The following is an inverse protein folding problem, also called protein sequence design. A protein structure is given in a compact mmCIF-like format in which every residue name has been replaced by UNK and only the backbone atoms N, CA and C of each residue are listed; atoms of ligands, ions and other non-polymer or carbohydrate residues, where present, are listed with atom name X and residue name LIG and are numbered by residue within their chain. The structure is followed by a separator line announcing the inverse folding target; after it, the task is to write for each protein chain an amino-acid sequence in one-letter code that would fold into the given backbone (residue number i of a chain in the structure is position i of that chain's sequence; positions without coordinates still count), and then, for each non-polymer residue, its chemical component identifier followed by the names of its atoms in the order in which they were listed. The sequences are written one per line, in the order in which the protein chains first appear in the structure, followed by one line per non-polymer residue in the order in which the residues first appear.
data_IF_642613554746
#
_entry.id   IF_642613554746
#
_cell.length_a   1.000
_cell.length_b   1.000
_cell.length_c   1.000
_cell.angle_alpha   90.00
_cell.angle_beta   90.00
_cell.angle_gamma   90.00
#
_symmetry.space_group_name_H-M   'P 1'
#
loop_
_entity.id
_entity.type
_entity.pdbx_description
1 polymer ?
#
# COMPACT_ATOMS: atom_id res chain seq x y z
N UNK A 1 -18.70 22.90 82.65
CA UNK A 1 -17.95 23.92 82.56
C UNK A 1 -16.70 22.75 82.34
N UNK A 2 -15.79 22.85 81.31
CA UNK A 2 -14.47 22.56 81.15
C UNK A 2 -13.60 22.22 81.66
N UNK A 3 -13.01 20.80 81.51
CA UNK A 3 -11.68 20.21 81.46
C UNK A 3 -10.64 20.60 80.02
N UNK A 4 -9.82 21.30 80.45
CA UNK A 4 -8.53 20.91 79.28
C UNK A 4 -8.12 19.42 79.01
N UNK A 5 -7.61 19.87 77.61
CA UNK A 5 -7.11 18.80 76.91
C UNK A 5 -5.63 18.07 77.26
N UNK A 6 -5.31 17.05 77.48
CA UNK A 6 -4.07 16.61 76.72
C UNK A 6 -4.39 15.20 75.90
N UNK A 7 -5.16 14.88 74.47
CA UNK A 7 -4.81 13.55 74.46
C UNK A 7 -3.37 13.58 72.96
N UNK A 8 -2.66 12.52 73.25
CA UNK A 8 -1.64 12.14 72.75
C UNK A 8 -2.13 12.23 71.39
N UNK A 9 -1.40 12.72 70.30
CA UNK A 9 -1.69 12.22 68.77
C UNK A 9 -0.89 11.29 68.28
N UNK A 10 -0.98 10.10 67.94
CA UNK A 10 -0.18 8.82 67.30
C UNK A 10 -0.38 9.53 66.00
N UNK A 11 0.34 9.93 65.31
CA UNK A 11 0.36 9.67 63.88
C UNK A 11 0.89 8.84 63.26
N UNK A 12 -0.56 8.17 62.62
CA UNK A 12 -0.53 6.72 61.73
C UNK A 12 0.26 7.63 60.31
N UNK A 13 1.52 7.23 59.93
CA UNK A 13 2.11 7.37 58.84
C UNK A 13 1.63 6.15 57.83
N UNK A 14 0.61 7.02 57.26
CA UNK A 14 0.68 5.67 55.83
C UNK A 14 1.48 5.79 55.18
N UNK A 15 2.56 4.72 55.03
CA UNK A 15 3.46 4.97 54.08
C UNK A 15 2.73 4.16 52.59
N UNK A 16 2.43 5.58 51.71
CA UNK A 16 1.87 4.98 50.48
C UNK A 16 3.23 4.59 49.78
N UNK A 17 3.37 2.72 49.61
CA UNK A 17 4.12 2.60 48.71
C UNK A 17 4.34 2.88 47.35
N UNK A 18 4.93 3.58 46.98
CA UNK A 18 4.46 3.90 45.42
C UNK A 18 4.37 2.19 44.61
N UNK A 19 3.59 1.78 44.55
CA UNK A 19 2.96 0.83 43.40
C UNK A 19 3.56 0.79 42.16
N UNK A 20 5.12 1.47 41.97
CA UNK A 20 5.56 1.17 40.82
C UNK A 20 6.16 -0.41 40.86
N UNK A 21 5.26 -1.33 40.28
CA UNK A 21 5.57 -2.45 39.74
C UNK A 21 5.45 -1.91 37.82
N UNK A 22 6.37 -1.81 37.60
CA UNK A 22 6.38 -1.56 36.07
C UNK A 22 5.87 -2.38 35.25
N UNK A 23 4.80 -2.72 35.21
CA UNK A 23 3.73 -2.85 33.81
C UNK A 23 4.16 -2.08 32.33
N UNK A 24 5.73 -2.46 32.03
CA UNK A 24 6.07 -2.07 31.32
C UNK A 24 6.91 -3.38 30.30
N UNK A 25 6.57 -3.73 28.77
CA UNK A 25 6.90 -4.45 28.26
C UNK A 25 6.61 -6.00 28.36
N UNK A 26 5.62 -6.78 28.21
CA UNK A 26 5.49 -7.94 27.08
C UNK A 26 4.00 -8.57 27.00
N UNK A 27 3.38 -7.57 26.20
CA UNK A 27 2.12 -8.26 25.62
C UNK A 27 2.74 -7.90 23.74
N UNK A 28 4.01 -9.34 23.58
CA UNK A 28 4.56 -9.96 22.40
C UNK A 28 3.24 -10.69 22.40
N UNK A 29 1.99 -10.08 21.78
CA UNK A 29 0.79 -11.03 20.89
C UNK A 29 1.17 -12.23 20.49
N UNK A 30 0.34 -13.29 20.80
CA UNK A 30 0.27 -14.37 20.24
C UNK A 30 0.14 -14.56 18.19
N UNK A 31 0.33 -13.68 18.09
CA UNK A 31 0.52 -13.03 16.82
C UNK A 31 1.81 -12.97 15.76
N UNK A 32 3.05 -13.15 16.14
CA UNK A 32 3.93 -12.88 15.12
C UNK A 32 4.17 -14.23 14.64
N UNK A 33 4.39 -14.26 13.05
CA UNK A 33 4.48 -15.26 12.17
C UNK A 33 6.01 -15.26 12.61
N UNK A 34 6.37 -16.31 13.10
CA UNK A 34 7.79 -17.04 12.74
C UNK A 34 8.25 -17.78 11.84
N UNK A 35 7.66 -18.67 11.12
CA UNK A 35 7.68 -19.74 10.18
C UNK A 35 6.46 -19.38 9.01
N UNK A 36 6.77 -19.33 8.06
CA UNK A 36 5.87 -19.02 6.65
C UNK A 36 6.30 -20.03 5.19
N UNK A 37 5.32 -20.36 5.32
CA UNK A 37 5.71 -21.81 3.69
C UNK A 37 6.40 -21.02 3.07
N UNK A 38 7.16 -21.85 2.45
CA UNK A 38 7.98 -21.76 1.10
C UNK A 38 9.55 -21.12 1.32
N UNK A 39 9.35 -20.00 2.95
CA UNK A 39 10.35 -19.44 3.23
C UNK A 39 11.26 -20.54 4.13
N UNK A 40 12.83 -20.47 3.44
CA UNK A 40 13.32 -21.63 4.20
C UNK A 40 14.20 -21.25 5.94
N UNK A 41 13.66 -21.82 6.42
CA UNK A 41 14.25 -21.04 8.40
C UNK A 41 12.49 -20.48 8.58
N UNK A 42 13.52 -19.70 10.10
CA UNK A 42 12.73 -18.89 10.37
C UNK A 42 12.79 -17.49 10.15
N UNK A 43 11.60 -16.79 9.59
CA UNK A 43 11.79 -15.43 9.53
C UNK A 43 12.91 -14.52 9.89
N UNK A 44 13.72 -13.59 9.38
CA UNK A 44 14.81 -12.55 10.03
C UNK A 44 14.30 -11.54 10.33
N UNK A 45 12.73 -11.57 10.41
CA UNK A 45 11.97 -10.52 10.72
C UNK A 45 10.71 -10.30 11.28
N UNK A 46 10.00 -9.51 11.52
CA UNK A 46 8.78 -9.68 12.52
C UNK A 46 7.53 -9.66 11.19
N UNK A 47 6.79 -10.29 11.13
CA UNK A 47 5.98 -10.43 10.69
C UNK A 47 4.75 -10.62 11.56
N UNK A 48 3.45 -9.71 11.56
CA UNK A 48 2.24 -9.96 12.06
C UNK A 48 1.14 -9.84 11.05
N UNK A 49 -0.06 -10.59 10.59
CA UNK A 49 -0.88 -10.50 10.26
C UNK A 49 -2.47 -10.70 10.32
N UNK A 50 -3.21 -9.83 10.07
CA UNK A 50 -4.76 -10.04 10.77
C UNK A 50 -5.95 -9.15 9.76
N UNK A 51 -6.81 -9.06 10.41
CA UNK A 51 -8.07 -8.07 10.12
C UNK A 51 -8.94 -7.39 10.87
N UNK A 52 -8.44 -5.89 10.38
CA UNK A 52 -9.29 -4.40 10.56
C UNK A 52 -10.55 -4.56 10.65
N UNK A 53 -11.84 -4.85 11.64
CA UNK A 53 -12.93 -4.39 11.39
C UNK A 53 -13.25 -3.06 11.14
N UNK A 54 -14.03 -1.93 9.32
CA UNK A 54 -14.26 -0.97 9.11
C UNK A 54 -15.76 -0.76 8.79
N UNK A 55 -16.31 0.48 8.30
CA UNK A 55 -17.39 -0.07 8.19
C UNK A 55 -18.62 0.25 9.88
N UNK A 56 -19.56 0.46 9.41
CA UNK A 56 -20.71 1.28 10.64
C UNK A 56 -20.73 0.45 12.08
N UNK A 57 -21.05 -1.22 11.14
CA UNK A 57 -21.06 -2.54 11.88
C UNK A 57 -19.90 -3.16 11.62
N UNK A 58 -19.12 -2.83 11.30
CA UNK A 58 -17.68 -3.94 11.02
C UNK A 58 -17.85 -4.40 9.82
N UNK A 59 -18.68 -4.15 9.00
CA UNK A 59 -18.95 -4.98 8.08
C UNK A 59 -17.77 -5.81 6.88
N UNK A 60 -17.27 -4.58 6.73
CA UNK A 60 -15.81 -4.47 6.29
C UNK A 60 -14.85 -5.32 7.11
N UNK A 61 -13.85 -5.93 6.09
CA UNK A 61 -12.82 -6.19 7.36
C UNK A 61 -11.37 -6.47 6.01
N UNK A 62 -10.79 -5.52 6.91
CA UNK A 62 -8.99 -4.78 5.85
C UNK A 62 -8.10 -6.00 6.41
N UNK A 63 -7.45 -6.79 5.35
CA UNK A 63 -6.48 -7.74 6.05
C UNK A 63 -5.58 -6.82 5.55
N UNK A 64 -4.71 -7.57 6.82
CA UNK A 64 -3.28 -6.11 6.53
C UNK A 64 -2.04 -7.07 7.00
N UNK A 65 -0.59 -7.12 6.05
CA UNK A 65 0.92 -7.37 6.55
C UNK A 65 1.75 -6.45 7.53
N UNK A 66 2.07 -6.86 8.76
CA UNK A 66 2.41 -5.60 9.62
C UNK A 66 4.11 -6.28 9.40
N UNK A 67 5.20 -5.16 9.38
CA UNK A 67 6.73 -6.04 9.54
C UNK A 67 7.09 -4.97 10.34
N UNK A 68 7.89 -4.90 11.17
CA UNK A 68 8.17 -4.10 12.24
C UNK A 68 9.72 -3.63 11.60
N UNK A 69 9.94 -2.27 11.82
CA UNK A 69 11.53 -1.82 11.26
C UNK A 69 12.40 -3.32 11.85
N UNK A 70 13.81 -3.46 11.27
CA UNK A 70 14.56 -4.38 11.47
C UNK A 70 16.08 -3.66 11.78
N UNK A 71 15.57 -2.44 12.07
CA UNK A 71 16.68 -1.86 13.15
C UNK A 71 16.23 -1.47 13.97
N UNK A 72 14.91 -0.46 14.40
CA UNK A 72 14.31 0.26 15.62
C UNK A 72 13.26 0.16 15.56
N UNK A 73 12.13 -0.78 15.53
CA UNK A 73 11.09 -0.24 15.80
C UNK A 73 10.19 0.74 16.59
N UNK A 74 10.98 1.22 17.32
CA UNK A 74 10.10 2.05 18.65
C UNK A 74 10.58 3.91 18.20
N UNK A 75 11.82 3.46 17.19
CA UNK A 75 12.00 5.03 16.56
C UNK A 75 11.87 5.47 15.56
N UNK A 76 11.92 4.01 14.47
CA UNK A 76 11.85 4.35 13.38
C UNK A 76 10.53 4.32 12.45
N UNK A 77 9.89 5.64 11.76
CA UNK A 77 9.20 5.55 10.65
C UNK A 77 7.98 4.63 11.19
N UNK A 78 6.66 4.93 10.78
CA UNK A 78 5.84 3.69 10.66
C UNK A 78 5.05 4.57 9.15
N UNK A 79 5.19 3.21 8.03
CA UNK A 79 4.95 3.53 6.63
C UNK A 79 3.20 2.96 6.33
N UNK A 80 2.54 3.36 5.91
CA UNK A 80 1.23 2.78 5.32
C UNK A 80 1.60 2.30 3.83
N UNK A 81 1.45 1.28 3.45
CA UNK A 81 1.60 1.09 2.00
C UNK A 81 0.48 0.48 1.28
N UNK A 82 -0.38 1.26 0.24
CA UNK A 82 -1.66 1.46 -0.36
C UNK A 82 -0.90 0.83 -2.31
N UNK A 83 -1.23 -0.38 -2.19
CA UNK A 83 -1.12 -0.95 -3.94
C UNK A 83 -2.00 -0.52 -4.55
N UNK A 84 -1.98 -0.07 -5.97
CA UNK A 84 -3.05 0.54 -6.60
C UNK A 84 -3.95 -0.43 -7.07
N UNK A 85 -4.16 -0.51 -8.64
CA UNK A 85 -5.27 -1.19 -9.72
C UNK A 85 -6.02 0.00 -10.48
N UNK A 86 -7.25 -0.16 -9.47
CA UNK A 86 -7.82 0.26 -7.95
C UNK A 86 -8.06 -1.93 -7.76
N UNK A 87 -7.60 -2.19 -6.54
CA UNK A 87 -8.01 -3.42 -5.92
C UNK A 87 -7.00 -4.74 -6.01
N UNK A 88 -5.48 -4.25 -6.13
CA UNK A 88 -4.36 -4.80 -6.24
C UNK A 88 -3.93 -5.38 -4.82
N UNK A 89 -3.65 -6.17 -4.62
CA UNK A 89 -3.61 -6.87 -2.94
C UNK A 89 -1.86 -6.03 -2.91
N UNK A 90 -1.85 -5.37 -1.16
CA UNK A 90 -0.26 -5.00 -0.44
C UNK A 90 0.49 -6.07 -0.79
N UNK A 91 0.45 -7.66 -1.06
CA UNK A 91 1.22 -8.57 -0.80
C UNK A 91 2.17 -8.30 -2.31
N UNK A 92 2.16 -7.39 -3.20
CA UNK A 92 2.39 -6.90 -4.68
C UNK A 92 3.66 -5.94 -4.07
N UNK A 93 3.06 -4.93 -2.81
CA UNK A 93 4.44 -4.38 -1.76
C UNK A 93 5.03 -5.06 -1.24
N UNK A 94 4.92 -6.18 -0.61
CA UNK A 94 5.38 -7.06 0.35
C UNK A 94 6.29 -7.97 -0.62
N UNK A 95 5.71 -8.45 -1.60
CA UNK A 95 6.58 -9.82 -2.52
C UNK A 95 7.47 -9.30 -3.26
N UNK A 96 6.98 -7.69 -4.35
CA UNK A 96 7.45 -7.80 -5.76
C UNK A 96 8.37 -6.53 -5.73
N UNK A 97 8.19 -5.30 -4.87
CA UNK A 97 8.18 -3.98 -4.29
C UNK A 97 9.49 -3.43 -3.32
N UNK A 98 8.71 -3.38 -2.43
CA UNK A 98 9.81 -2.85 -0.70
C UNK A 98 9.65 -3.57 0.15
N UNK A 99 9.13 -4.50 0.24
CA UNK A 99 8.94 -5.78 1.55
C UNK A 99 10.12 -6.67 1.56
N UNK A 100 10.30 -7.06 2.61
CA UNK A 100 11.87 -8.40 3.27
C UNK A 100 11.27 -9.44 2.13
N UNK A 101 10.15 -9.64 1.12
CA UNK A 101 9.94 -11.36 0.59
C UNK A 101 10.30 -11.05 -0.86
N UNK A 102 10.64 -11.98 -1.53
CA UNK A 102 10.89 -11.89 -2.80
C UNK A 102 10.34 -13.22 -3.39
N UNK A 103 9.80 -13.75 -4.32
CA UNK A 103 9.29 -15.13 -5.62
C UNK A 103 10.94 -15.71 -5.74
N UNK A 104 11.28 -16.97 -5.68
CA UNK A 104 11.85 -17.53 -6.13
C UNK A 104 11.82 -17.83 -7.49
N UNK A 105 12.13 -16.91 -8.92
CA UNK A 105 11.24 -17.00 -10.33
C UNK A 105 11.80 -18.11 -11.04
N UNK A 106 11.26 -19.48 -10.61
CA UNK A 106 11.52 -20.77 -11.52
C UNK A 106 10.50 -21.16 -12.08
N UNK A 107 10.86 -22.45 -12.54
CA UNK A 107 9.67 -22.96 -13.38
C UNK A 107 8.76 -23.60 -12.43
N UNK A 108 7.85 -23.37 -12.66
CA UNK A 108 6.56 -24.44 -11.64
C UNK A 108 6.44 -25.27 -11.82
N UNK A 109 6.88 -26.14 -10.94
CA UNK A 109 6.46 -27.75 -11.08
C UNK A 109 5.91 -28.21 -10.32
N UNK A 110 4.71 -27.50 -10.09
CA UNK A 110 3.35 -28.08 -8.96
C UNK A 110 3.58 -27.82 -7.76
N UNK A 111 5.10 -28.12 -6.90
CA UNK A 111 5.35 -27.48 -5.45
C UNK A 111 5.03 -26.50 -5.14
N UNK A 112 5.07 -25.84 -3.39
CA UNK A 112 4.38 -24.87 -3.40
C UNK A 112 5.88 -23.63 -3.72
N UNK A 113 5.54 -22.64 -4.16
CA UNK A 113 6.52 -21.86 -3.71
C UNK A 113 7.89 -21.13 -3.63
N UNK A 114 8.72 -20.73 -3.93
CA UNK A 114 9.67 -20.56 -2.54
C UNK A 114 10.00 -19.32 -2.60
N UNK A 115 10.08 -18.42 -1.40
CA UNK A 115 10.12 -17.22 -0.79
C UNK A 115 11.69 -17.20 -0.35
N UNK A 116 12.63 -16.18 -0.72
CA UNK A 116 13.60 -15.57 -0.20
C UNK A 116 13.21 -14.04 0.41
N UNK A 117 14.63 -13.93 0.99
CA UNK A 117 15.01 -12.92 1.74
C UNK A 117 15.15 -11.54 0.74
N UNK A 118 14.54 -10.64 0.78
CA UNK A 118 14.96 -9.63 0.31
C UNK A 118 15.81 -8.04 0.86
N UNK A 119 17.18 -8.33 0.69
CA UNK A 119 18.28 -7.46 1.74
C UNK A 119 18.33 -5.64 1.37
N UNK A 120 17.35 -5.71 0.71
CA UNK A 120 16.91 -3.99 -0.20
C UNK A 120 15.59 -3.36 0.64
N UNK A 121 15.09 -4.29 0.97
CA UNK A 121 13.85 -3.86 2.05
C UNK A 121 13.88 -2.52 2.50
N UNK A 122 12.55 -1.77 2.62
CA UNK A 122 12.56 -0.67 3.10
C UNK A 122 12.11 -0.83 4.72
N UNK A 123 11.48 -2.27 5.30
CA UNK A 123 12.01 -2.76 6.63
C UNK A 123 13.52 -2.62 6.98
N UNK A 124 14.23 -2.20 6.84
CA UNK A 124 15.55 -2.36 7.04
C UNK A 124 15.52 -0.56 7.93
N UNK A 125 14.94 0.17 7.77
CA UNK A 125 14.73 1.42 8.80
C UNK A 125 13.07 2.10 8.74
N UNK A 126 12.41 1.60 8.54
CA UNK A 126 10.89 1.56 8.70
C UNK A 126 10.19 0.31 9.01
N UNK A 127 8.91 0.74 10.27
CA UNK A 127 8.05 -0.47 10.08
C UNK A 127 6.53 0.08 9.06
N UNK A 128 6.31 -1.05 8.43
CA UNK A 128 5.42 -1.16 7.35
C UNK A 128 4.37 -2.05 7.49
N UNK A 129 3.18 -1.15 7.05
CA UNK A 129 1.49 -1.47 6.90
C UNK A 129 1.08 -1.81 5.64
N UNK A 130 1.03 -3.01 5.22
CA UNK A 130 0.89 -3.26 3.81
C UNK A 130 -0.74 -3.61 3.98
N UNK A 131 -1.77 -2.88 3.67
CA UNK A 131 -3.14 -3.18 3.59
C UNK A 131 -3.81 -3.77 2.29
N UNK A 132 -4.52 -4.68 2.24
CA UNK A 132 -5.48 -5.07 1.15
C UNK A 132 -6.68 -3.97 1.38
N UNK A 133 -6.40 -3.40 0.03
CA UNK A 133 -7.76 -2.06 0.11
C UNK A 133 -8.02 -1.58 -1.14
N UNK A 134 -9.37 -1.90 -1.33
CA UNK A 134 -10.41 -1.15 -0.68
C UNK A 134 -11.03 -3.12 -0.19
N UNK A 135 -12.01 -3.19 -0.29
CA UNK A 135 -13.08 -4.05 0.14
C UNK A 135 -13.04 -4.97 -0.56
N UNK A 136 -12.43 -6.33 -0.66
CA UNK A 136 -12.81 -7.91 -2.19
C UNK A 136 -11.67 -7.48 -2.84
N UNK A 137 -10.12 -6.94 -2.17
CA UNK A 137 -8.40 -7.02 -2.44
C UNK A 137 -8.34 -8.14 -1.78
N UNK A 138 -7.21 -8.90 -2.38
CA UNK A 138 -6.80 -9.83 -2.25
C UNK A 138 -6.71 -11.03 -0.71
N UNK A 139 -6.85 -10.19 0.64
CA UNK A 139 -7.57 -11.52 1.81
C UNK A 139 -8.90 -10.48 1.99
N UNK A 140 -9.03 -9.37 2.26
CA UNK A 140 -10.17 -8.31 2.52
C UNK A 140 -11.54 -8.61 2.35
N UNK A 141 -12.59 -8.52 3.24
CA UNK A 141 -13.69 -9.26 2.29
C UNK A 141 -15.03 -8.28 3.28
N UNK A 142 -16.00 -8.88 2.76
CA UNK A 142 -17.32 -8.11 3.67
C UNK A 142 -18.39 -9.42 4.05
N UNK A 143 -18.54 -9.15 5.03
CA UNK A 143 -19.19 -10.18 6.12
C UNK A 143 -20.51 -10.16 5.81
N UNK A 144 -21.25 -8.78 5.52
CA UNK A 144 -22.78 -9.14 4.18
C UNK A 144 -22.53 -9.36 3.21
N UNK A 145 -23.40 -10.11 2.52
CA UNK A 145 -24.17 -9.82 1.19
C UNK A 145 -23.35 -8.76 0.42
N UNK A 146 -22.62 -8.66 -0.76
CA UNK A 146 -21.91 -7.71 -0.80
C UNK A 146 -22.33 -6.61 -1.77
N UNK A 147 -23.65 -6.57 -2.25
CA UNK A 147 -24.08 -5.86 -3.21
C UNK A 147 -24.56 -4.56 -2.77
N UNK A 148 -24.41 -4.64 -1.15
CA UNK A 148 -24.77 -2.94 -0.28
C UNK A 148 -23.36 -2.24 -0.36
N UNK A 149 -22.15 -2.42 -0.60
CA UNK A 149 -20.61 -2.10 -0.42
C UNK A 149 -19.74 -2.16 -1.39
N UNK A 150 -20.52 -1.12 -2.51
CA UNK A 150 -20.19 -0.48 -3.12
C UNK A 150 -18.98 -0.08 -2.86
N UNK A 151 -17.55 -0.39 -3.36
CA UNK A 151 -16.25 0.36 -3.12
C UNK A 151 -16.36 1.49 -3.97
N UNK A 152 -15.30 2.74 -4.06
CA UNK A 152 -15.21 4.03 -4.47
C UNK A 152 -13.95 4.45 -3.63
N UNK A 153 -13.34 5.73 -4.38
CA UNK A 153 -12.37 6.29 -3.73
C UNK A 153 -13.01 7.21 -2.57
N UNK A 154 -13.82 8.16 -2.27
CA UNK A 154 -14.69 8.18 -0.80
C UNK A 154 -14.54 6.93 0.37
N UNK A 155 -15.00 5.95 -0.25
CA UNK A 155 -14.96 5.31 0.77
C UNK A 155 -14.12 4.23 0.77
N UNK A 156 -13.27 4.05 -0.05
CA UNK A 156 -11.33 3.07 0.06
C UNK A 156 -11.23 3.80 1.62
N UNK A 157 -11.34 5.58 1.16
CA UNK A 157 -10.11 6.69 1.93
C UNK A 157 -10.87 6.79 3.30
N UNK A 158 -12.18 6.65 3.29
CA UNK A 158 -12.81 6.72 4.77
C UNK A 158 -12.59 5.35 5.62
N UNK A 159 -12.64 3.93 4.91
CA UNK A 159 -12.43 2.14 6.05
C UNK A 159 -10.93 2.60 5.86
N UNK A 160 -9.80 3.36 5.21
CA UNK A 160 -8.38 3.49 5.46
C UNK A 160 -8.28 4.17 6.52
N UNK A 161 -9.14 5.48 6.78
CA UNK A 161 -8.85 6.46 7.68
C UNK A 161 -9.08 5.29 9.12
N UNK A 162 -10.52 4.47 9.30
CA UNK A 162 -10.95 4.28 10.33
C UNK A 162 -9.78 2.89 10.59
N UNK A 163 -9.08 1.91 9.76
CA UNK A 163 -8.04 1.37 9.86
C UNK A 163 -7.23 1.80 10.87
N UNK A 164 -6.77 3.15 9.92
CA UNK A 164 -5.34 3.78 10.75
C UNK A 164 -5.53 4.07 12.16
N UNK A 165 -6.67 4.34 12.45
CA UNK A 165 -7.50 4.84 14.05
C UNK A 165 -7.61 3.50 15.20
N UNK A 166 -7.72 2.38 14.30
CA UNK A 166 -7.73 1.35 15.21
C UNK A 166 -6.58 0.48 15.29
N UNK A 167 -5.84 0.60 14.10
CA UNK A 167 -4.44 -0.48 14.02
C UNK A 167 -3.25 0.25 15.19
N UNK A 168 -3.40 -0.81 16.04
CA UNK A 168 -2.16 -0.89 16.86
C UNK A 168 -2.58 0.57 18.27
N UNK A 169 -3.60 0.80 18.26
CA UNK A 169 -4.41 1.78 18.80
C UNK A 169 -5.57 1.42 19.74
N UNK A 170 -5.27 0.02 20.60
CA UNK A 170 -6.59 -0.19 21.55
C UNK A 170 -6.93 0.39 22.37
N UNK A 171 -6.10 1.26 23.07
CA UNK A 171 -6.58 2.09 23.85
C UNK A 171 -7.07 3.84 24.06
N UNK A 172 -7.37 4.25 22.05
CA UNK A 172 -7.94 5.05 22.00
C UNK A 172 -7.25 6.48 22.09
N UNK A 173 -6.01 6.60 21.78
CA UNK A 173 -5.12 7.68 22.30
C UNK A 173 -5.23 8.50 21.27
N UNK A 174 -5.08 10.22 21.31
CA UNK A 174 -5.22 10.73 20.63
C UNK A 174 -4.36 12.10 20.59
N UNK A 175 -3.26 12.56 19.38
CA UNK A 175 -4.11 12.34 17.89
C UNK A 175 -3.80 10.79 17.05
N UNK A 176 -4.57 10.24 16.95
CA UNK A 176 -4.09 9.10 16.41
C UNK A 176 -3.10 8.68 15.49
N UNK A 177 -3.11 9.95 14.90
CA UNK A 177 -1.96 9.76 13.29
C UNK A 177 -1.08 11.03 13.16
N UNK A 178 0.34 10.64 13.74
CA UNK A 178 1.42 12.00 13.44
C UNK A 178 1.69 12.19 12.11
N UNK A 179 1.01 12.35 10.80
CA UNK A 179 1.53 12.06 9.66
C UNK A 179 2.39 12.98 9.44
N UNK A 180 3.52 12.62 8.55
CA UNK A 180 4.64 13.72 8.44
C UNK A 180 5.14 13.99 7.09
N UNK A 181 4.27 13.28 5.98
CA UNK A 181 4.52 13.55 4.57
C UNK A 181 3.89 12.15 3.75
N UNK A 182 3.87 11.94 2.38
CA UNK A 182 3.55 10.91 2.17
C UNK A 182 4.70 10.83 1.04
N UNK A 183 4.25 9.40 0.21
CA UNK A 183 5.41 8.89 -1.13
C UNK A 183 4.26 8.31 -2.00
N UNK A 184 4.95 9.05 -2.97
CA UNK A 184 3.79 7.90 -4.08
C UNK A 184 5.00 7.91 -5.10
N UNK A 185 4.76 6.59 -5.80
CA UNK A 185 5.29 5.93 -7.33
C UNK A 185 4.62 6.05 -8.14
N UNK A 186 5.06 6.22 -9.68
CA UNK A 186 4.41 6.06 -10.50
C UNK A 186 3.17 6.43 -10.16
N UNK A 187 2.37 7.57 -9.82
CA UNK A 187 1.46 7.85 -9.66
C UNK A 187 0.16 8.60 -10.45
N UNK A 188 -0.52 7.34 -10.79
CA UNK A 188 -2.17 8.41 -11.53
C UNK A 188 -2.61 9.37 -10.36
N UNK A 189 -2.67 10.55 -11.46
CA UNK A 189 -3.17 11.16 -10.32
C UNK A 189 -4.20 12.45 -11.44
N UNK A 190 -4.43 12.36 -12.50
CA UNK A 190 -5.71 12.61 -13.47
C UNK A 190 -5.47 12.24 -15.14
N UNK A 191 -6.43 11.56 -15.47
CA UNK A 191 -6.78 10.77 -16.70
C UNK A 191 -6.11 11.71 -17.57
N UNK A 192 -6.17 12.63 -17.83
CA UNK A 192 -5.72 13.87 -18.67
C UNK A 192 -4.67 14.86 -18.84
N UNK A 193 -3.32 13.83 -17.18
CA UNK A 193 -1.92 13.70 -17.76
C UNK A 193 -1.41 12.40 -18.03
N UNK A 194 -1.97 11.49 -17.41
CA UNK A 194 -1.19 10.20 -17.13
C UNK A 194 -1.29 9.23 -18.62
N UNK A 195 -2.66 9.51 -18.92
CA UNK A 195 -3.49 8.39 -20.38
C UNK A 195 -2.81 8.86 -21.49
N UNK A 196 -2.84 10.42 -21.82
CA UNK A 196 -2.16 10.69 -22.79
C UNK A 196 -0.50 10.19 -23.00
N UNK A 197 0.09 9.89 -21.79
CA UNK A 197 1.50 9.49 -21.87
C UNK A 197 2.43 8.41 -22.22
N UNK A 198 1.12 7.70 -22.47
CA UNK A 198 1.84 6.17 -22.78
C UNK A 198 1.96 5.64 -23.88
N UNK A 199 1.72 6.55 -25.39
CA UNK A 199 2.08 6.18 -26.21
C UNK A 199 3.66 7.11 -26.90
N UNK A 200 3.47 8.48 -26.89
CA UNK A 200 4.55 9.50 -26.83
C UNK A 200 5.88 8.61 -26.08
N UNK A 201 5.38 8.00 -24.65
CA UNK A 201 6.73 7.34 -24.14
C UNK A 201 7.12 5.69 -24.76
N UNK A 202 6.11 4.98 -25.05
CA UNK A 202 6.50 3.89 -25.65
C UNK A 202 7.11 3.99 -26.68
N UNK A 203 6.81 4.70 -27.95
CA UNK A 203 7.54 4.97 -29.07
C UNK A 203 8.93 6.07 -28.80
N UNK A 204 9.56 6.66 -27.73
CA UNK A 204 10.54 6.83 -27.46
C UNK A 204 11.77 6.09 -26.33
N UNK A 205 10.87 5.24 -26.08
CA UNK A 205 11.46 3.69 -25.74
C UNK A 205 11.08 2.29 -26.77
N UNK A 206 11.17 2.77 -28.36
CA UNK A 206 11.20 1.55 -29.02
C UNK A 206 10.87 0.90 -28.74
N UNK A 207 9.29 0.35 -27.56
CA UNK A 207 8.45 -0.61 -27.96
C UNK A 207 7.37 -0.46 -28.71
N UNK A 208 7.45 0.30 -29.58
CA UNK A 208 6.65 0.56 -30.56
C UNK A 208 7.25 0.71 -32.48
N UNK A 209 6.91 0.63 -33.17
CA UNK A 209 7.56 0.93 -33.89
C UNK A 209 7.20 2.47 -34.84
N UNK A 210 7.70 3.37 -35.36
CA UNK A 210 7.85 4.48 -35.94
C UNK A 210 6.06 4.50 -37.07
N UNK A 211 5.85 3.56 -37.62
CA UNK A 211 4.51 2.95 -38.36
C UNK A 211 3.65 2.84 -37.51
N UNK A 212 3.92 2.13 -36.34
CA UNK A 212 2.44 1.86 -35.22
C UNK A 212 2.34 3.55 -34.53
N UNK A 213 3.24 3.84 -33.89
CA UNK A 213 3.41 5.56 -33.84
C UNK A 213 2.66 6.55 -34.07
N UNK A 214 3.02 6.87 -35.58
CA UNK A 214 2.96 8.03 -36.47
C UNK A 214 1.45 7.43 -36.75
N UNK A 215 0.71 5.86 -37.11
CA UNK A 215 0.00 5.40 -37.32
C UNK A 215 -1.70 5.70 -35.85
N UNK A 216 -0.64 5.57 -34.94
CA UNK A 216 -1.57 5.97 -33.55
C UNK A 216 -1.71 7.79 -33.76
N UNK A 217 -0.59 8.75 -33.77
CA UNK A 217 -0.98 9.60 -33.73
C UNK A 217 -1.84 10.63 -34.77
N UNK A 218 -1.56 9.94 -35.99
CA UNK A 218 -2.67 10.33 -36.87
C UNK A 218 -4.27 10.17 -37.20
N UNK A 219 -4.31 8.75 -36.48
CA UNK A 219 -5.89 8.10 -35.97
C UNK A 219 -6.54 8.58 -34.92
N UNK A 220 -5.85 8.58 -33.84
CA UNK A 220 -5.88 9.07 -32.92
C UNK A 220 -5.83 10.32 -32.17
N UNK A 221 -5.34 11.45 -32.85
CA UNK A 221 -5.36 12.41 -32.75
C UNK A 221 -4.68 13.34 -31.77
N UNK A 222 -3.94 12.40 -31.12
CA UNK A 222 -3.02 12.30 -29.81
C UNK A 222 -4.22 12.07 -28.76
N UNK A 223 -5.34 11.94 -28.64
CA UNK A 223 -6.41 11.58 -27.77
C UNK A 223 -6.60 9.59 -27.69
N UNK A 224 -6.28 9.05 -26.67
CA UNK A 224 -6.20 7.71 -26.33
C UNK A 224 -7.06 7.43 -25.62
N UNK A 225 -7.83 8.15 -24.85
CA UNK A 225 -8.64 7.25 -24.05
C UNK A 225 -9.94 7.58 -24.45
N UNK A 226 -10.62 8.91 -24.58
CA UNK A 226 -11.87 9.25 -25.31
C UNK A 226 -11.96 9.12 -27.16
N UNK A 227 -11.70 7.64 -27.21
CA UNK A 227 -11.89 7.67 -28.55
C UNK A 227 -13.39 7.40 -29.07
N UNK A 228 -13.54 7.80 -30.07
CA UNK A 228 -14.67 8.18 -30.70
C UNK A 228 -15.07 6.34 -31.24
N UNK A 229 -16.11 5.34 -30.75
CA UNK A 229 -16.68 4.47 -30.55
C UNK A 229 -16.61 3.86 -32.06
N UNK A 230 -16.77 5.03 -33.30
CA UNK A 230 -17.22 4.86 -34.56
C UNK A 230 -15.37 4.78 -35.35
N UNK A 231 -14.43 5.00 -34.65
CA UNK A 231 -13.10 5.31 -35.52
C UNK A 231 -12.55 3.88 -34.96
N UNK A 232 -12.48 3.07 -35.93
CA UNK A 232 -12.13 1.60 -35.72
C UNK A 232 -10.61 1.36 -36.19
N UNK A 233 -10.04 2.09 -36.58
CA UNK A 233 -8.75 2.42 -36.85
C UNK A 233 -7.78 2.17 -35.61
N UNK A 234 -8.16 3.85 -34.72
CA UNK A 234 -7.29 4.15 -33.82
C UNK A 234 -7.67 3.02 -32.80
N UNK A 235 -8.59 2.74 -32.46
CA UNK A 235 -9.07 1.51 -31.50
C UNK A 235 -8.48 -0.13 -31.96
N UNK A 236 -7.91 -0.19 -33.28
CA UNK A 236 -7.28 -1.50 -33.65
C UNK A 236 -5.86 -1.27 -33.16
N UNK A 237 -5.33 -0.86 -33.66
CA UNK A 237 -4.05 0.03 -33.48
C UNK A 237 -3.80 0.06 -31.73
N UNK A 238 -4.56 0.38 -30.90
CA UNK A 238 -4.28 0.41 -29.61
C UNK A 238 -4.39 -1.03 -29.08
N UNK A 239 -5.23 -2.02 -29.61
CA UNK A 239 -5.36 -3.00 -29.20
C UNK A 239 -3.82 -3.95 -29.59
N UNK A 240 -2.80 -3.46 -30.71
CA UNK A 240 -1.97 -4.02 -30.92
C UNK A 240 -0.93 -3.81 -29.94
N UNK A 241 -1.18 -2.59 -29.32
CA UNK A 241 -0.29 -1.82 -28.10
C UNK A 241 -0.38 -2.53 -27.06
N UNK A 242 -1.74 -3.11 -26.48
CA UNK A 242 -1.76 -4.15 -25.56
C UNK A 242 -1.29 -5.58 -24.63
N UNK A 243 -0.24 -5.89 -24.60
CA UNK A 243 -0.18 -7.29 -24.26
C UNK A 243 1.01 -7.43 -23.14
N UNK A 244 1.07 -7.36 -21.72
CA UNK A 244 2.12 -8.27 -21.25
C UNK A 244 1.76 -9.87 -20.43
N UNK A 245 2.66 -10.14 -20.86
CA UNK A 245 2.96 -11.93 -19.50
C UNK A 245 3.19 -11.83 -18.49
N UNK A 246 3.18 -12.57 -17.39
CA UNK A 246 2.91 -12.32 -15.98
C UNK A 246 3.11 -13.33 -15.24
N UNK A 247 4.25 -14.08 -15.47
CA UNK A 247 4.74 -15.60 -14.62
C UNK A 247 5.15 -15.33 -12.84
N UNK A 248 5.72 -14.60 -12.68
CA UNK A 248 5.99 -13.97 -11.43
C UNK A 248 4.71 -14.07 -10.27
N UNK A 249 3.46 -13.39 -11.12
CA UNK A 249 2.40 -13.39 -10.19
C UNK A 249 1.24 -14.43 -10.57
N UNK A 250 1.58 -15.16 -11.22
CA UNK A 250 1.26 -16.63 -11.09
C UNK A 250 1.55 -17.64 -10.21
N UNK A 251 2.77 -17.50 -10.12
CA UNK A 251 3.76 -18.46 -8.84
C UNK A 251 3.29 -17.41 -7.25
N UNK A 252 2.85 -16.21 -7.70
CA UNK A 252 2.51 -15.49 -6.15
C UNK A 252 0.72 -16.08 -5.76
N UNK A 253 0.21 -16.25 -7.02
CA UNK A 253 -1.10 -16.87 -6.66
C UNK A 253 -0.99 -18.05 -5.99
N UNK A 254 -0.55 -18.82 -6.45
CA UNK A 254 -0.56 -20.66 -6.21
C UNK A 254 0.21 -20.45 -4.79
N UNK A 255 0.97 -19.37 -4.65
CA UNK A 255 1.59 -19.68 -2.53
C UNK A 255 0.56 -19.02 -2.02
N UNK A 256 -0.25 -17.77 -2.60
CA UNK A 256 -1.51 -17.76 -1.33
C UNK A 256 -2.92 -18.35 -1.98
N UNK A 257 -3.07 -19.25 -2.63
CA UNK A 257 -3.65 -20.11 -2.23
C UNK A 257 -3.39 -21.62 -1.71
N UNK A 258 -2.46 -21.46 -0.97
CA UNK A 258 -2.28 -22.58 -0.69
C UNK A 258 -2.47 -22.95 0.54
N UNK A 259 -3.13 -24.18 1.24
CA UNK A 259 -4.01 -23.80 2.66
C UNK A 259 -3.02 -23.57 3.56
N UNK A 260 -1.72 -24.17 3.82
CA UNK A 260 -0.96 -24.25 5.12
C UNK A 260 -0.21 -22.71 5.08
N UNK A 261 -0.38 -21.89 3.69
CA UNK A 261 0.20 -20.29 3.57
C UNK A 261 -1.20 -19.58 4.51
N UNK A 262 -2.44 -19.62 3.49
CA UNK A 262 -3.33 -18.99 4.77
C UNK A 262 -3.78 -19.40 5.99
N UNK A 263 -3.23 -20.67 6.82
CA UNK A 263 -3.49 -20.91 8.30
C UNK A 263 -2.36 -19.86 8.68
N UNK A 264 -1.12 -19.72 7.66
CA UNK A 264 0.47 -19.08 8.45
C UNK A 264 0.00 -17.62 8.75
N UNK A 265 -0.88 -17.38 7.60
CA UNK A 265 -1.36 -15.85 7.52
C UNK A 265 -2.36 -15.32 7.92
N UNK A 266 -2.78 -16.38 9.10
CA UNK A 266 -3.95 -15.92 9.56
C UNK A 266 -5.41 -15.86 9.07
N UNK A 267 -5.84 -16.23 7.71
CA UNK A 267 -6.89 -15.97 6.54
C UNK A 267 -7.96 -16.51 7.45
N UNK A 268 -8.75 -16.39 7.36
CA UNK A 268 -10.06 -16.59 7.95
C UNK A 268 -10.86 -18.08 6.99
N UNK A 269 -11.03 -19.38 7.44
CA UNK A 269 -11.14 -20.12 6.52
C UNK A 269 -12.92 -19.76 5.98
N UNK A 270 -13.01 -20.10 4.91
CA UNK A 270 -14.38 -19.92 3.84
C UNK A 270 -14.72 -18.35 3.64
N UNK A 271 -13.77 -17.64 3.85
CA UNK A 271 -14.20 -15.90 3.30
C UNK A 271 -13.30 -15.86 2.42
N UNK A 272 -12.21 -16.23 1.76
CA UNK A 272 -11.70 -16.18 -0.03
C UNK A 272 -11.75 -17.60 -0.69
N UNK A 273 -12.56 -17.30 -1.70
CA UNK A 273 -12.13 -18.88 -2.62
C UNK A 273 -11.02 -18.85 -2.86
N UNK A 274 -10.75 -18.14 -3.72
CA UNK A 274 -9.26 -18.07 -4.20
C UNK A 274 -8.84 -16.63 -4.16
N UNK A 275 -7.06 -16.46 -4.31
CA UNK A 275 -6.59 -15.37 -4.11
C UNK A 275 -6.75 -14.58 -5.30
N UNK A 276 -6.55 -13.21 -5.74
CA UNK A 276 -6.31 -12.59 -7.12
C UNK A 276 -5.43 -11.24 -6.54
N UNK A 277 -4.40 -11.43 -6.92
CA UNK A 277 -3.56 -10.18 -7.10
C UNK A 277 -4.28 -8.92 -7.58
N UNK A 278 -5.44 -8.71 -8.05
CA UNK A 278 -5.49 -7.88 -8.91
C UNK A 278 -7.39 -7.97 -8.87
N UNK A 279 -8.22 -7.82 -8.30
CA UNK A 279 -9.87 -7.74 -8.60
C UNK A 279 -10.18 -6.31 -9.35
N UNK A 280 -9.93 -6.37 -10.80
CA UNK A 280 -10.85 -5.55 -11.62
C UNK A 280 -12.20 -5.47 -11.54
N UNK A 281 -12.65 -6.87 -10.70
CA UNK A 281 -13.97 -6.91 -10.84
C UNK A 281 -15.38 -6.57 -10.13
N UNK A 282 -14.79 -5.93 -8.83
CA UNK A 282 -15.00 -5.20 -7.74
C UNK A 282 -16.27 -4.35 -7.84
N UNK A 283 -16.18 -3.34 -9.21
CA UNK A 283 -17.29 -2.91 -9.44
C UNK A 283 -17.31 -1.50 -8.91
N UNK A 284 -15.57 -1.33 -8.64
CA UNK A 284 -14.92 0.41 -8.02
C UNK A 284 -15.84 1.39 -8.71
N UNK A 285 -16.23 2.28 -8.02
CA UNK A 285 -16.25 3.78 -8.69
C UNK A 285 -15.03 4.89 -8.30
N UNK A 286 -15.08 4.89 -9.53
CA UNK A 286 -13.64 6.43 -9.36
C UNK A 286 -14.67 8.09 -9.33
N UNK A 287 -14.79 8.52 -8.18
CA UNK A 287 -16.04 9.24 -7.67
C UNK A 287 -14.91 10.55 -7.20
N UNK A 288 -13.62 10.57 -7.56
CA UNK A 288 -12.67 11.69 -7.21
C UNK A 288 -12.18 11.79 -8.70
N UNK A 289 -12.56 12.45 -10.13
CA UNK A 289 -11.61 13.01 -10.86
C UNK A 289 -9.88 12.92 -11.02
N UNK A 290 -9.40 13.46 -10.07
CA UNK A 290 -7.98 13.90 -10.09
C UNK A 290 -7.58 14.40 -8.38
N UNK A 291 -6.64 13.83 -8.17
CA UNK A 291 -5.74 13.72 -6.88
C UNK A 291 -4.99 15.14 -6.76
N UNK A 292 -4.59 16.04 -7.85
CA UNK A 292 -3.86 16.95 -7.93
C UNK A 292 -4.31 18.54 -6.54
N UNK A 293 -5.85 18.28 -6.82
CA UNK A 293 -6.31 19.42 -5.75
C UNK A 293 -5.78 19.04 -4.38
N UNK A 294 -5.36 17.44 -3.96
CA UNK A 294 -5.12 17.63 -2.37
C UNK A 294 -3.96 17.37 -2.57
N UNK A 295 -2.89 17.54 -3.92
CA UNK A 295 -1.63 17.61 -3.14
C UNK A 295 -1.30 18.96 -2.83
N UNK A 296 -2.01 20.00 -3.37
CA UNK A 296 -2.23 21.63 -3.81
C UNK A 296 -2.35 21.87 -1.97
N UNK A 297 -3.26 20.79 -1.65
CA UNK A 297 -3.54 21.59 -0.16
C UNK A 297 -2.88 20.72 0.75
N UNK A 298 -2.44 19.80 0.82
CA UNK A 298 -1.46 19.02 1.74
C UNK A 298 0.07 20.10 1.56
N UNK A 299 0.16 20.31 0.34
CA UNK A 299 1.57 21.31 0.56
C UNK A 299 1.34 22.34 1.23
N UNK A 300 0.12 22.93 1.29
CA UNK A 300 -0.16 24.40 1.87
C UNK A 300 -0.30 23.98 3.45
N UNK A 301 -0.56 22.49 3.73
CA UNK A 301 -0.37 22.38 5.28
C UNK A 301 1.14 21.94 5.06
N UNK A 302 2.02 22.13 4.23
CA UNK A 302 3.30 21.77 4.96
C UNK A 302 3.68 20.67 5.07
N UNK A 303 2.90 19.53 4.43
CA UNK A 303 3.03 17.83 4.05
C UNK A 303 4.22 18.02 3.53
N UNK A 304 5.31 17.30 3.78
CA UNK A 304 6.28 16.96 2.16
C UNK A 304 5.93 15.50 1.52
N UNK A 305 6.35 16.16 0.47
CA UNK A 305 5.65 14.59 -0.53
C UNK A 305 7.26 14.47 -0.97
N UNK A 306 7.38 13.47 -1.80
CA UNK A 306 8.22 12.34 -2.48
C UNK A 306 7.32 12.06 -3.66
N UNK A 307 6.98 12.55 -5.17
CA UNK A 307 7.09 11.89 -5.91
C UNK A 307 8.19 11.44 -7.24
N UNK A 308 8.14 9.84 -7.23
CA UNK A 308 8.97 9.78 -7.91
C UNK A 308 8.32 8.73 -8.88
N UNK A 309 9.11 8.21 -10.39
CA UNK A 309 8.53 7.29 -11.51
C UNK A 309 9.49 6.49 -12.05
N UNK A 310 9.93 5.14 -11.79
CA UNK A 310 10.46 4.32 -12.96
C UNK A 310 10.23 4.80 -14.56
N UNK A 311 11.40 5.39 -14.98
CA UNK A 311 11.95 5.72 -16.30
C UNK A 311 11.37 4.36 -17.18
N UNK A 312 11.07 3.58 -16.65
CA UNK A 312 10.64 1.70 -17.78
C UNK A 312 9.16 1.64 -17.59
N UNK A 313 8.60 2.67 -16.64
CA UNK A 313 7.30 2.19 -16.90
C UNK A 313 6.26 2.71 -17.80
N UNK A 314 5.54 1.95 -18.82
CA UNK A 314 4.79 2.48 -19.69
C UNK A 314 3.29 2.74 -19.17
N UNK A 315 2.97 1.80 -18.03
CA UNK A 315 1.53 2.06 -17.61
C UNK A 315 1.08 3.45 -16.66
N UNK A 316 2.28 3.93 -16.16
CA UNK A 316 2.25 5.34 -15.60
C UNK A 316 3.67 5.92 -15.91
N UNK A 317 3.92 6.26 -17.14
CA UNK A 317 4.87 6.85 -17.50
C UNK A 317 5.31 8.43 -16.55
N UNK A 318 6.63 8.27 -16.70
CA UNK A 318 7.48 9.32 -15.77
C UNK A 318 6.61 10.79 -16.18
N UNK A 319 6.56 10.77 -17.43
CA UNK A 319 6.39 12.02 -18.47
C UNK A 319 4.82 12.80 -18.33
N UNK A 320 4.03 11.86 -17.62
CA UNK A 320 2.61 12.38 -17.07
C UNK A 320 2.72 12.94 -15.52
N UNK A 321 4.09 12.32 -14.89
CA UNK A 321 4.34 12.95 -13.51
C UNK A 321 4.99 14.06 -13.59
N UNK A 322 5.82 14.38 -14.57
CA UNK A 322 6.36 15.72 -14.53
C UNK A 322 5.33 16.49 -15.08
N UNK A 323 4.59 16.43 -15.55
CA UNK A 323 3.57 17.27 -16.43
C UNK A 323 2.74 17.74 -15.02
N UNK A 324 2.33 17.25 -14.64
CA UNK A 324 1.11 18.17 -13.28
C UNK A 324 2.26 18.31 -12.18
N UNK A 325 2.93 18.09 -12.03
CA UNK A 325 4.21 18.65 -11.04
C UNK A 325 4.52 19.97 -11.75
N UNK A 326 5.11 20.39 -12.91
CA UNK A 326 5.21 21.21 -13.02
C UNK A 326 3.90 22.11 -13.04
N UNK A 327 2.54 22.00 -13.25
CA UNK A 327 1.24 22.36 -13.06
C UNK A 327 1.04 22.60 -11.88
N UNK A 328 1.44 22.52 -10.96
CA UNK A 328 1.67 23.05 -9.11
C UNK A 328 2.10 24.10 -9.75
N UNK A 329 3.05 24.75 -10.18
CA UNK A 329 3.71 25.92 -10.43
C UNK A 329 4.46 26.17 -8.81
N UNK A 330 5.08 25.42 -8.30
CA UNK A 330 6.23 25.87 -7.04
C UNK A 330 7.53 26.84 -7.41
N UNK A 331 7.56 27.26 -6.39
CA UNK A 331 9.01 27.90 -6.96
C UNK A 331 10.09 26.44 -6.54
N UNK A 332 10.94 26.60 -7.74
CA UNK A 332 12.14 25.87 -7.52
C UNK A 332 13.27 26.53 -6.68
N UNK A 333 13.36 25.38 -5.39
CA UNK A 333 14.45 25.68 -4.43
C UNK A 333 15.90 25.60 -4.65
N UNK A 334 15.88 24.26 -5.59
CA UNK A 334 17.20 23.59 -5.96
C UNK A 334 16.78 23.47 -7.54
N UNK A 335 17.77 23.41 -8.10
CA UNK A 335 17.43 22.82 -9.51
C UNK A 335 17.59 21.51 -9.86
N UNK A 336 17.04 21.12 -11.23
CA UNK A 336 16.23 19.56 -11.28
C UNK A 336 18.18 18.81 -11.79
N UNK A 337 18.14 17.72 -11.18
CA UNK A 337 19.74 17.17 -11.65
C UNK A 337 19.74 15.77 -11.14
N UNK A 338 20.43 14.96 -11.82
CA UNK A 338 20.42 13.35 -11.68
C UNK A 338 20.65 12.96 -10.03
N UNK A 339 20.48 12.08 -9.87
CA UNK A 339 20.94 11.62 -8.28
C UNK A 339 21.67 10.34 -8.89
N UNK A 340 22.56 9.73 -7.98
CA UNK A 340 23.41 8.51 -7.94
C UNK A 340 23.52 7.99 -6.61
N UNK A 341 23.55 6.66 -7.10
CA UNK A 341 23.23 5.35 -5.80
C UNK A 341 25.10 4.86 -6.78
N UNK A 342 25.57 4.63 -5.62
CA UNK A 342 26.89 3.80 -5.96
C UNK A 342 27.84 4.32 -7.74
N UNK A 343 27.46 4.84 -7.27
CA UNK A 343 27.96 5.99 -8.96
C UNK A 343 27.29 5.87 -9.92
N UNK A 344 26.02 4.91 -10.11
CA UNK A 344 25.23 5.06 -11.10
C UNK A 344 24.11 6.03 -11.17
N UNK A 345 24.00 6.78 -11.75
CA UNK A 345 22.44 7.48 -12.02
C UNK A 345 21.64 6.51 -11.85
N UNK A 346 20.32 6.56 -10.89
CA UNK A 346 19.13 5.58 -10.50
C UNK A 346 18.03 6.61 -11.04
#
# INVERSE_FOLDING_TARGET
MEKPNSLCHLLLIIILLPLWLSLAAAAASESTIKYLPGFDGPLPFDLETGYIGVGEAEEVQLFYYFVKSERNPEQDPLLLWLTGGPGCSALSGLAFEIGPLRFQVAEYNGSLPTLLYNPDSWTKVSSIIFVDSPVGTGFSYATTNSTAIRPSDIVQVSHAEEFLRKVGNENGVQPFVNLKGYMIGNPVTGGGFDNNAQIPFAHGMALISDELYQSLEESCGGEYERIDPTNLECLNNLKAFRQPQFYSYLICKYWADDVHVRRALHVREGTIDGWIRCNYGLGYVSDIPSSFEYHVYLSTKGYRSLIYSGDHDIVVPFLGTQTWIRALNYSIVEDWRSWHVEGQVA
#
